data_IF_923273604717
#
_entry.id   IF_923273604717
#
_cell.length_a   1.000
_cell.length_b   1.000
_cell.length_c   1.000
_cell.angle_alpha   90.00
_cell.angle_beta   90.00
_cell.angle_gamma   90.00
#
_symmetry.space_group_name_H-M   'P 1'
#
loop_
_entity.id
_entity.type
_entity.pdbx_description
1 polymer ?
#
# COMPACT_ATOMS: atom_id res chain seq x y z
N UNK A 1 10.98 23.60 23.66
CA UNK A 1 10.91 22.45 23.76
C UNK A 1 9.58 22.72 23.24
N UNK A 2 8.62 22.06 22.12
CA UNK A 2 7.93 21.72 21.74
C UNK A 2 6.53 21.90 22.65
N UNK A 3 5.31 22.67 23.05
CA UNK A 3 5.03 22.88 24.23
C UNK A 3 3.61 22.26 24.24
N UNK A 4 3.44 20.98 23.56
CA UNK A 4 2.65 19.99 23.97
C UNK A 4 2.27 19.53 25.32
N UNK A 5 1.40 20.02 25.83
CA UNK A 5 0.98 19.74 27.25
C UNK A 5 -0.24 20.22 27.92
N UNK A 6 -1.34 20.39 26.65
CA UNK A 6 -2.70 20.28 27.32
C UNK A 6 -3.21 19.16 27.66
N UNK A 7 -2.80 17.65 26.88
CA UNK A 7 -3.53 17.12 26.95
C UNK A 7 -2.40 15.29 27.29
N UNK A 8 -2.80 14.65 27.57
CA UNK A 8 -2.01 13.44 28.00
C UNK A 8 -2.55 12.49 27.92
N UNK A 9 -2.02 11.19 27.09
CA UNK A 9 -2.49 9.95 26.80
C UNK A 9 -1.81 8.77 28.45
N UNK A 10 -3.11 8.18 28.94
CA UNK A 10 -2.68 7.42 29.96
C UNK A 10 -3.00 6.49 29.63
N UNK A 11 -3.93 6.04 28.62
CA UNK A 11 -3.85 4.30 27.96
C UNK A 11 -4.59 5.04 26.69
N UNK A 12 -4.60 3.63 26.10
CA UNK A 12 -5.67 3.75 24.51
C UNK A 12 -6.97 4.56 25.11
N UNK A 13 -7.81 4.50 26.25
CA UNK A 13 -9.39 4.93 26.65
C UNK A 13 -8.81 6.11 27.35
N UNK A 14 -8.27 5.98 28.24
CA UNK A 14 -7.98 7.60 29.42
C UNK A 14 -6.85 8.18 28.62
N UNK A 15 -7.08 9.42 28.81
CA UNK A 15 -6.85 11.00 28.82
C UNK A 15 -6.36 11.64 29.99
N UNK A 16 -6.02 12.98 30.02
CA UNK A 16 -5.67 14.48 31.14
C UNK A 16 -5.78 14.87 30.20
N UNK A 17 -6.73 15.91 30.35
CA UNK A 17 -6.82 17.26 29.65
C UNK A 17 -6.85 18.42 31.06
N UNK A 18 -5.87 19.37 30.74
CA UNK A 18 -5.24 20.23 31.45
C UNK A 18 -6.60 21.27 31.16
N UNK A 19 -7.19 21.56 32.67
CA UNK A 19 -7.27 22.74 32.87
C UNK A 19 -7.16 23.90 31.97
N UNK A 20 -8.05 24.98 31.54
CA UNK A 20 -8.03 26.60 30.62
C UNK A 20 -8.18 27.68 31.78
N UNK A 21 -9.71 26.83 32.56
CA UNK A 21 -9.90 28.31 33.40
C UNK A 21 -9.19 27.72 34.92
N UNK A 22 -8.33 26.49 35.47
CA UNK A 22 -7.76 27.02 36.68
C UNK A 22 -6.45 26.02 36.21
N UNK A 23 -6.05 27.18 36.46
CA UNK A 23 -3.72 26.56 36.78
C UNK A 23 -3.55 25.55 37.41
N UNK A 24 -2.77 24.39 36.69
CA UNK A 24 -2.47 23.29 37.29
C UNK A 24 -3.51 21.49 37.17
N UNK A 25 -4.70 22.33 37.29
CA UNK A 25 -5.93 21.19 37.22
C UNK A 25 -5.37 20.30 36.06
N UNK A 26 -5.76 18.92 36.38
CA UNK A 26 -6.12 18.11 34.97
C UNK A 26 -7.47 17.45 35.52
N UNK A 27 -8.02 17.41 34.41
CA UNK A 27 -9.56 16.68 34.15
C UNK A 27 -9.04 14.94 33.34
N UNK A 28 -9.66 13.95 34.11
CA UNK A 28 -9.77 12.55 33.18
C UNK A 28 -11.10 12.44 32.45
N UNK A 29 -10.59 12.44 31.72
CA UNK A 29 -11.34 11.54 30.26
C UNK A 29 -11.54 9.88 29.84
N UNK A 30 -12.43 9.33 30.21
CA UNK A 30 -12.19 7.94 29.84
C UNK A 30 -13.96 7.58 29.35
N UNK A 31 -13.34 6.61 28.89
CA UNK A 31 -14.56 5.49 27.76
C UNK A 31 -14.95 4.62 28.70
N UNK A 32 -16.13 4.75 29.57
CA UNK A 32 -17.22 4.16 30.48
C UNK A 32 -18.30 4.13 30.08
N UNK A 33 -18.87 2.41 30.05
CA UNK A 33 -20.18 2.19 29.87
C UNK A 33 -20.66 2.33 28.36
N UNK A 34 -19.57 2.91 27.22
CA UNK A 34 -20.35 2.91 25.91
C UNK A 34 -20.58 4.54 25.48
N UNK A 35 -19.78 5.36 26.58
CA UNK A 35 -19.83 6.98 26.50
C UNK A 35 -18.58 7.41 27.01
N UNK A 36 -17.93 8.43 26.72
CA UNK A 36 -16.80 9.31 27.08
C UNK A 36 -17.56 10.27 28.27
N UNK A 37 -16.69 9.88 29.37
CA UNK A 37 -17.13 10.65 30.76
C UNK A 37 -15.61 11.94 30.90
N UNK A 38 -16.19 12.79 31.78
CA UNK A 38 -15.47 13.72 32.05
C UNK A 38 -15.69 13.85 33.58
N UNK A 39 -14.02 14.07 34.59
CA UNK A 39 -14.22 14.36 35.84
C UNK A 39 -14.94 16.06 35.77
N UNK A 40 -15.14 16.66 34.81
CA UNK A 40 -14.47 17.86 35.23
C UNK A 40 -16.23 18.80 35.49
N UNK A 41 -16.50 19.61 36.30
CA UNK A 41 -17.42 19.88 36.53
C UNK A 41 -18.79 20.24 36.13
N UNK A 42 -18.37 20.70 34.82
CA UNK A 42 -19.65 21.02 33.35
C UNK A 42 -19.95 19.63 32.83
N UNK A 43 -19.12 18.54 32.79
CA UNK A 43 -19.67 17.06 32.93
C UNK A 43 -20.44 16.64 33.39
N UNK A 44 -20.24 16.64 34.96
CA UNK A 44 -20.99 16.26 35.98
C UNK A 44 -22.44 16.92 36.23
N UNK A 45 -22.13 18.66 35.89
CA UNK A 45 -23.58 19.16 36.13
C UNK A 45 -24.80 18.54 34.87
N UNK A 46 -24.03 18.51 33.69
CA UNK A 46 -25.34 18.46 32.72
C UNK A 46 -24.84 17.22 31.93
N UNK A 47 -24.10 16.33 32.57
CA UNK A 47 -24.17 15.23 32.16
C UNK A 47 -24.02 15.05 30.41
N UNK A 48 -23.26 15.93 29.38
CA UNK A 48 -23.49 16.15 28.09
C UNK A 48 -21.79 16.58 28.35
N UNK A 49 -21.74 16.08 26.74
CA UNK A 49 -20.31 15.79 26.19
C UNK A 49 -19.51 17.59 26.56
N UNK A 50 -18.04 17.72 27.23
CA UNK A 50 -17.57 18.48 27.52
C UNK A 50 -16.63 19.23 26.82
N UNK A 51 -16.13 20.59 26.43
CA UNK A 51 -14.80 20.68 25.85
C UNK A 51 -13.06 19.59 25.96
N UNK A 52 -13.39 19.53 27.09
CA UNK A 52 -12.20 18.43 27.17
C UNK A 52 -12.22 16.73 26.83
N UNK A 53 -13.76 16.16 26.73
CA UNK A 53 -14.03 15.41 25.68
C UNK A 53 -13.85 15.82 23.70
N UNK A 54 -14.60 16.65 23.72
CA UNK A 54 -14.27 17.56 22.32
C UNK A 54 -12.55 16.87 22.25
N UNK A 55 -11.88 17.99 22.86
CA UNK A 55 -10.76 17.80 23.15
C UNK A 55 -9.60 16.39 22.45
N UNK A 56 -9.85 15.13 23.92
CA UNK A 56 -10.18 13.74 23.40
C UNK A 56 -10.07 13.59 22.26
N UNK A 57 -11.43 13.92 22.03
CA UNK A 57 -12.05 13.13 20.42
C UNK A 57 -11.65 13.82 18.87
N UNK A 58 -10.85 15.27 19.39
CA UNK A 58 -10.37 15.67 18.08
C UNK A 58 -8.58 15.13 18.14
N UNK A 59 -7.92 15.02 18.94
CA UNK A 59 -6.90 14.78 19.28
C UNK A 59 -6.65 13.36 18.48
N UNK A 60 -7.55 12.12 18.92
CA UNK A 60 -8.01 10.93 18.77
C UNK A 60 -7.90 10.72 16.46
N UNK A 61 -8.60 12.31 16.37
CA UNK A 61 -9.20 12.36 14.68
C UNK A 61 -7.65 12.84 14.19
N UNK A 62 -7.06 13.47 14.88
CA UNK A 62 -6.07 14.41 14.24
C UNK A 62 -4.36 13.86 13.28
N UNK A 63 -4.53 12.34 13.31
CA UNK A 63 -3.83 11.54 12.27
C UNK A 63 -4.74 11.22 10.88
N UNK A 64 -6.13 10.90 11.01
CA UNK A 64 -6.70 10.94 9.94
C UNK A 64 -6.63 12.21 9.34
N UNK A 65 -7.12 13.60 9.73
CA UNK A 65 -7.40 14.44 9.01
C UNK A 65 -6.09 14.81 8.59
N UNK A 66 -4.50 14.57 8.98
CA UNK A 66 -3.40 14.89 8.94
C UNK A 66 -3.49 14.38 7.10
N UNK A 67 -3.71 12.84 7.23
CA UNK A 67 -3.45 11.41 6.31
C UNK A 67 -4.55 12.22 5.31
N UNK A 68 -5.69 12.57 5.35
CA UNK A 68 -6.49 13.06 4.48
C UNK A 68 -6.29 14.65 3.79
N UNK A 69 -5.05 15.05 4.31
CA UNK A 69 -4.84 16.51 3.81
C UNK A 69 -3.55 16.67 3.22
N UNK A 70 -2.81 15.50 3.19
CA UNK A 70 -2.09 15.01 2.37
C UNK A 70 -2.11 14.77 0.99
N UNK A 71 -3.12 14.58 0.48
CA UNK A 71 -3.62 14.48 -1.18
C UNK A 71 -5.11 15.12 -1.05
N UNK A 72 -5.52 15.62 -1.64
CA UNK A 72 -7.16 16.11 -1.86
C UNK A 72 -8.01 15.55 -2.81
N UNK A 73 -8.23 14.22 -1.36
CA UNK A 73 -8.97 12.96 -1.66
C UNK A 73 -10.56 13.47 -1.56
N UNK A 74 -10.77 14.14 -3.00
CA UNK A 74 -12.53 14.11 -3.41
C UNK A 74 -13.24 12.67 -2.82
N UNK A 75 -13.84 12.80 -1.73
CA UNK A 75 -14.74 11.91 -1.43
C UNK A 75 -15.71 11.46 -2.65
N UNK A 76 -15.85 10.28 -2.72
CA UNK A 76 -16.93 9.91 -3.99
C UNK A 76 -17.75 8.61 -3.24
N UNK A 77 -18.99 8.67 -4.11
CA UNK A 77 -20.00 7.64 -3.52
C UNK A 77 -19.26 6.50 -3.80
N UNK A 78 -19.27 5.09 -2.95
CA UNK A 78 -18.62 3.82 -3.15
C UNK A 78 -19.08 3.40 -4.36
N UNK A 79 -20.75 3.68 -3.68
CA UNK A 79 -21.84 2.69 -5.08
C UNK A 79 -21.60 3.24 -6.23
N UNK A 80 -21.54 4.13 -6.64
CA UNK A 80 -22.25 5.24 -7.81
C UNK A 80 -20.68 6.10 -8.00
N UNK A 81 -20.22 6.00 -7.41
CA UNK A 81 -18.74 7.00 -8.20
C UNK A 81 -18.69 8.72 -8.07
N UNK A 82 -20.19 8.93 -7.58
CA UNK A 82 -20.78 10.27 -7.73
C UNK A 82 -20.11 11.23 -6.66
N UNK A 83 -19.66 12.25 -6.88
CA UNK A 83 -19.57 13.43 -6.04
C UNK A 83 -19.90 14.26 -5.35
N UNK A 84 -21.14 13.93 -5.79
CA UNK A 84 -22.52 14.50 -4.86
C UNK A 84 -22.96 14.24 -4.04
N UNK A 85 -22.12 14.40 -3.04
CA UNK A 85 -21.61 14.28 -1.19
C UNK A 85 -22.25 14.84 -0.27
N UNK A 86 -23.06 14.37 0.85
CA UNK A 86 -23.33 15.43 1.98
C UNK A 86 -23.02 14.83 2.99
N UNK A 87 -22.54 15.27 4.03
CA UNK A 87 -22.31 15.06 5.43
C UNK A 87 -23.85 14.82 6.03
N UNK A 88 -23.75 13.50 6.61
CA UNK A 88 -25.01 13.50 7.60
C UNK A 88 -24.55 13.00 8.39
N UNK A 89 -24.16 14.10 9.90
CA UNK A 89 -23.91 13.58 11.18
C UNK A 89 -22.58 12.70 11.36
N UNK A 90 -22.17 12.49 12.78
CA UNK A 90 -21.04 12.12 13.28
C UNK A 90 -21.32 10.69 14.10
N UNK A 91 -21.20 9.61 13.97
CA UNK A 91 -21.33 8.69 14.71
C UNK A 91 -19.80 8.41 16.22
N UNK A 92 -20.24 9.16 17.26
CA UNK A 92 -19.47 8.93 18.30
C UNK A 92 -18.84 7.35 18.34
N UNK A 93 -17.87 7.08 18.90
CA UNK A 93 -17.58 5.41 19.29
C UNK A 93 -16.07 5.98 19.94
N UNK A 94 -16.03 4.45 20.43
CA UNK A 94 -14.52 3.88 21.40
C UNK A 94 -13.52 4.64 20.73
N UNK A 95 -13.19 4.44 19.32
CA UNK A 95 -12.27 4.57 18.36
C UNK A 95 -12.49 6.04 17.67
N UNK A 96 -12.96 6.83 18.74
CA UNK A 96 -13.11 8.19 18.05
C UNK A 96 -14.27 8.88 16.79
N UNK A 97 -14.17 9.35 16.39
CA UNK A 97 -15.30 10.37 15.73
C UNK A 97 -15.24 9.73 14.14
N UNK A 98 -16.13 9.45 13.46
CA UNK A 98 -16.28 8.68 12.36
C UNK A 98 -18.04 10.00 11.59
N UNK A 99 -16.76 10.44 10.67
CA UNK A 99 -18.29 11.05 9.40
C UNK A 99 -18.70 10.70 8.82
N UNK A 100 -20.50 10.55 8.71
CA UNK A 100 -21.34 9.71 7.64
C UNK A 100 -21.60 10.61 6.78
N UNK A 101 -22.14 10.27 5.81
CA UNK A 101 -22.02 10.88 4.38
C UNK A 101 -23.16 9.95 3.45
N UNK A 102 -23.79 11.00 2.95
CA UNK A 102 -25.22 10.36 2.16
C UNK A 102 -24.88 10.84 0.73
N UNK A 103 -24.81 10.24 -0.31
CA UNK A 103 -24.65 10.31 -1.47
C UNK A 103 -26.30 11.10 -2.45
N UNK A 104 -26.21 11.87 -2.48
CA UNK A 104 -27.98 12.65 -3.25
C UNK A 104 -27.48 11.70 -4.77
N UNK A 105 -26.86 11.40 -5.40
CA UNK A 105 -27.05 10.65 -6.80
C UNK A 105 -27.74 9.11 -6.59
N UNK A 106 -27.48 8.61 -5.58
CA UNK A 106 -28.04 7.55 -5.18
C UNK A 106 -28.40 6.70 -4.41
N UNK A 107 -28.73 8.19 -3.65
CA UNK A 107 -29.37 7.81 -1.84
C UNK A 107 -28.39 6.64 -1.02
N UNK A 108 -27.48 6.27 -1.43
CA UNK A 108 -26.37 5.04 -0.30
C UNK A 108 -25.77 6.45 0.52
N UNK A 109 -25.74 5.52 1.90
CA UNK A 109 -25.33 6.17 2.80
C UNK A 109 -24.20 5.20 3.31
N UNK A 110 -23.19 6.21 3.67
CA UNK A 110 -21.90 5.32 3.93
C UNK A 110 -20.63 6.54 4.96
N UNK A 111 -19.72 6.02 5.42
CA UNK A 111 -18.57 6.57 6.09
C UNK A 111 -16.89 6.97 5.56
N UNK A 112 -16.83 7.88 6.67
CA UNK A 112 -15.20 8.06 5.92
C UNK A 112 -14.28 6.90 6.90
N UNK A 113 -14.25 5.64 7.14
CA UNK A 113 -14.06 4.34 7.31
C UNK A 113 -14.21 3.54 6.93
N UNK A 114 -15.19 3.47 5.30
CA UNK A 114 -15.42 2.21 4.85
C UNK A 114 -14.16 1.56 4.50
N UNK A 115 -13.00 2.16 3.47
CA UNK A 115 -12.11 0.93 3.48
C UNK A 115 -11.29 0.25 4.50
N UNK A 116 -12.16 0.19 5.74
CA UNK A 116 -11.34 0.76 7.10
C UNK A 116 -12.58 -1.07 8.00
N UNK A 117 -13.33 -0.26 7.63
CA UNK A 117 -14.22 -1.21 8.31
C UNK A 117 -14.03 -2.00 8.84
N UNK A 118 -14.18 -2.95 10.20
CA UNK A 118 -14.06 -4.02 11.40
C UNK A 118 -12.30 -4.12 11.59
N UNK A 119 -11.94 -2.80 11.32
CA UNK A 119 -10.29 -2.53 11.99
C UNK A 119 -10.79 -1.70 13.37
N UNK A 120 -10.32 -2.42 14.35
CA UNK A 120 -10.71 -1.42 15.82
C UNK A 120 -9.16 -0.57 15.56
N UNK A 121 -8.58 -0.28 14.89
CA UNK A 121 -6.92 0.14 14.94
C UNK A 121 -7.53 1.44 13.79
N UNK A 122 -6.86 2.53 14.59
CA UNK A 122 -6.87 3.58 12.86
C UNK A 122 -6.27 3.43 11.35
N UNK A 123 -7.03 3.88 10.35
CA UNK A 123 -6.97 3.90 8.97
C UNK A 123 -5.39 3.73 8.83
N UNK A 124 -4.70 4.98 9.56
CA UNK A 124 -3.15 5.65 9.87
C UNK A 124 -2.32 4.81 9.99
N UNK A 125 -2.28 3.72 11.13
CA UNK A 125 -1.68 2.54 11.27
C UNK A 125 -1.76 1.75 10.25
N UNK A 126 -2.52 1.38 9.66
CA UNK A 126 -2.67 0.42 8.37
C UNK A 126 -2.01 0.80 7.69
N UNK A 127 -1.83 2.46 7.01
CA UNK A 127 -1.07 2.97 5.83
C UNK A 127 0.05 3.36 6.59
N UNK A 128 0.78 3.58 7.70
CA UNK A 128 1.82 3.44 8.14
C UNK A 128 2.95 2.34 8.08
N UNK A 129 1.98 1.24 8.31
CA UNK A 129 2.41 -0.73 8.25
C UNK A 129 2.45 -0.90 7.17
N UNK A 130 1.76 -0.44 6.17
CA UNK A 130 1.87 -0.46 4.27
C UNK A 130 3.41 -0.16 4.01
N UNK A 131 3.58 0.88 4.56
CA UNK A 131 4.57 1.96 4.27
C UNK A 131 6.17 1.57 4.64
N UNK A 132 6.13 1.05 6.05
CA UNK A 132 7.43 0.81 6.51
C UNK A 132 7.61 -0.46 5.98
N UNK A 133 6.52 -1.60 6.07
CA UNK A 133 6.50 -2.65 5.69
C UNK A 133 7.44 -2.94 4.24
N UNK A 134 7.45 -2.22 3.12
CA UNK A 134 7.88 -2.08 1.97
C UNK A 134 9.12 -1.26 1.93
N UNK A 135 9.29 -0.55 2.93
CA UNK A 135 10.82 0.21 3.49
C UNK A 135 11.28 -0.99 4.32
N UNK A 136 11.57 -2.33 3.98
CA UNK A 136 11.92 -3.13 4.27
C UNK A 136 12.35 -3.34 6.10
N UNK A 137 11.20 -2.37 7.13
CA UNK A 137 11.43 -2.73 8.59
C UNK A 137 10.54 -3.77 8.98
N UNK A 138 10.93 -4.65 9.64
CA UNK A 138 10.63 -5.36 10.43
C UNK A 138 8.96 -5.77 10.56
N UNK A 139 8.00 -6.56 11.08
CA UNK A 139 6.34 -6.52 11.62
C UNK A 139 6.75 -6.29 13.00
N UNK A 140 7.70 -6.75 13.45
CA UNK A 140 7.83 -6.44 15.12
C UNK A 140 8.09 -4.90 15.45
N UNK A 141 9.28 -4.24 14.25
CA UNK A 141 9.59 -3.05 14.71
C UNK A 141 7.91 -2.13 14.32
N UNK A 142 7.66 -2.32 13.02
CA UNK A 142 6.42 -1.99 12.70
C UNK A 142 5.51 -1.65 14.01
N UNK A 143 5.30 -2.69 14.84
CA UNK A 143 4.43 -2.57 16.38
C UNK A 143 5.22 -1.83 16.92
N UNK A 144 6.36 -1.68 17.24
CA UNK A 144 6.93 -0.88 18.17
C UNK A 144 7.32 0.60 17.80
N UNK A 145 7.29 1.26 16.64
CA UNK A 145 7.07 2.21 16.21
C UNK A 145 5.43 2.90 15.91
N UNK A 146 4.73 2.26 15.98
CA UNK A 146 3.09 2.30 15.88
C UNK A 146 3.17 2.49 17.66
N UNK A 147 3.81 2.06 18.75
CA UNK A 147 3.54 2.56 20.31
C UNK A 147 4.27 3.30 20.25
N UNK A 148 5.92 3.67 19.75
CA UNK A 148 6.38 4.68 20.11
C UNK A 148 5.98 6.26 19.68
N UNK A 149 5.20 6.09 18.62
CA UNK A 149 5.15 7.41 17.78
C UNK A 149 3.92 8.02 18.21
N UNK A 150 3.04 7.12 18.25
CA UNK A 150 1.47 6.96 17.82
C UNK A 150 0.51 6.19 19.08
N UNK A 151 1.25 5.92 20.15
CA UNK A 151 0.66 5.40 21.54
C UNK A 151 -0.66 4.02 20.63
N UNK A 152 -0.03 3.45 19.90
CA UNK A 152 -0.92 2.54 19.20
C UNK A 152 -0.50 1.25 19.50
N UNK A 153 -0.94 0.54 20.16
CA UNK A 153 -0.61 -1.18 20.73
C UNK A 153 -1.44 -2.32 19.54
N UNK A 154 -0.53 -2.54 19.37
CA UNK A 154 -0.77 -3.51 18.03
C UNK A 154 0.38 -4.87 17.99
N UNK A 155 -0.04 -6.63 17.94
CA UNK A 155 0.94 -7.33 17.57
C UNK A 155 1.20 -7.48 16.28
N UNK A 156 2.14 -7.75 16.21
CA UNK A 156 3.09 -8.01 14.41
C UNK A 156 2.36 -8.77 13.58
N UNK A 157 1.37 -10.27 14.37
CA UNK A 157 0.37 -10.69 13.44
C UNK A 157 -0.34 -10.11 13.26
N UNK A 158 -1.27 -8.80 13.73
CA UNK A 158 -2.34 -7.82 13.47
C UNK A 158 -1.95 -7.17 12.18
N UNK A 159 -0.60 -6.90 12.62
CA UNK A 159 0.20 -6.02 11.29
C UNK A 159 -0.32 -6.85 9.77
N UNK A 160 0.65 -7.93 10.33
CA UNK A 160 0.75 -8.83 9.19
C UNK A 160 -0.78 -9.36 8.51
N UNK A 161 -1.95 -8.94 9.18
CA UNK A 161 -3.15 -9.67 8.52
C UNK A 161 -3.59 -8.07 7.99
N UNK A 162 -3.27 -7.42 8.26
CA UNK A 162 -3.28 -6.15 7.85
C UNK A 162 -3.15 -5.90 5.89
N UNK A 163 -1.66 -6.30 5.86
CA UNK A 163 -0.46 -6.01 5.12
C UNK A 163 -1.33 -6.89 4.15
N UNK A 164 -1.67 -8.16 4.13
CA UNK A 164 -1.93 -9.23 3.34
C UNK A 164 -3.60 -8.98 2.87
N UNK A 165 -4.55 -8.49 3.58
CA UNK A 165 -5.87 -8.08 3.54
C UNK A 165 -5.51 -6.76 2.45
N UNK A 166 -5.14 -5.95 2.43
CA UNK A 166 -5.23 -4.25 1.62
C UNK A 166 -4.12 -4.70 0.33
N UNK A 167 -3.01 -5.81 0.55
CA UNK A 167 -2.56 -6.37 -0.48
C UNK A 167 -3.46 -6.92 -1.70
N UNK A 168 -4.40 -8.00 -1.05
CA UNK A 168 -4.90 -8.47 -2.02
C UNK A 168 -6.02 -7.37 -2.74
N UNK A 169 -6.47 -6.93 -2.06
CA UNK A 169 -7.43 -5.48 -2.51
C UNK A 169 -6.62 -5.02 -3.52
N UNK A 170 -5.50 -4.16 -3.09
CA UNK A 170 -4.60 -3.41 -4.53
C UNK A 170 -4.08 -3.98 -5.59
N UNK A 171 -4.43 -5.48 -5.21
CA UNK A 171 -3.04 -6.49 -6.69
C UNK A 171 -4.22 -6.35 -7.76
N UNK A 172 -5.63 -6.20 -6.93
CA UNK A 172 -6.66 -6.79 -7.95
C UNK A 172 -7.21 -5.20 -8.93
N UNK A 173 -6.71 -3.78 -8.05
CA UNK A 173 -6.73 -3.02 -9.21
C UNK A 173 -5.17 -2.92 -10.18
N UNK A 174 -3.95 -2.73 -9.85
CA UNK A 174 -3.39 -3.34 -10.41
C UNK A 174 -3.27 -4.39 -11.70
N UNK A 175 -3.98 -5.33 -11.41
CA UNK A 175 -3.99 -6.35 -12.61
C UNK A 175 -4.93 -5.41 -13.79
N UNK A 176 -6.11 -4.33 -13.15
CA UNK A 176 -7.09 -4.27 -14.04
C UNK A 176 -6.01 -2.55 -15.15
N UNK A 177 -5.10 -2.04 -14.04
CA UNK A 177 -4.74 -1.45 -14.85
C UNK A 177 -4.08 -1.59 -16.20
N UNK A 178 -3.95 -0.91 -17.41
CA UNK A 178 -3.44 -0.88 -18.85
C UNK A 178 -2.08 0.31 -18.73
N UNK A 179 -1.65 -0.53 -18.22
CA UNK A 179 -0.02 0.39 -18.37
C UNK A 179 0.51 0.68 -19.91
N UNK A 180 0.52 1.48 -20.93
CA UNK A 180 1.14 2.11 -22.57
C UNK A 180 2.77 1.53 -21.93
N UNK A 181 3.32 0.06 -22.66
CA UNK A 181 4.28 0.03 -21.83
C UNK A 181 5.43 -0.12 -23.08
N UNK A 182 6.24 0.12 -23.71
CA UNK A 182 7.36 -0.02 -24.82
C UNK A 182 7.82 -1.35 -25.06
N UNK A 183 8.08 -1.79 -26.25
CA UNK A 183 9.07 -2.89 -27.16
C UNK A 183 10.33 -3.20 -26.62
N UNK A 184 10.39 -2.41 -25.53
CA UNK A 184 12.58 -2.88 -25.10
C UNK A 184 11.93 -3.71 -23.56
N UNK A 185 12.56 -4.98 -23.50
CA UNK A 185 12.07 -5.55 -22.18
C UNK A 185 13.48 -6.30 -21.68
N UNK A 186 13.89 -6.53 -20.47
CA UNK A 186 15.00 -7.14 -19.83
C UNK A 186 14.47 -8.01 -18.52
N UNK A 187 14.96 -8.99 -19.41
CA UNK A 187 14.35 -10.23 -18.71
C UNK A 187 15.67 -10.92 -17.57
N UNK A 188 15.25 -11.09 -16.53
CA UNK A 188 16.60 -11.78 -15.50
C UNK A 188 15.58 -12.68 -14.67
N UNK A 189 16.00 -13.77 -14.29
CA UNK A 189 15.58 -14.56 -13.04
C UNK A 189 16.68 -15.38 -11.94
N UNK A 190 16.02 -15.08 -10.57
CA UNK A 190 16.86 -14.84 -9.30
C UNK A 190 16.31 -15.84 -8.88
N UNK A 191 17.73 -16.42 -8.39
CA UNK A 191 17.36 -18.01 -7.03
C UNK A 191 16.90 -17.22 -6.16
N UNK A 192 15.73 -17.87 -5.05
CA UNK A 192 15.70 -17.67 -3.84
C UNK A 192 15.16 -18.40 -3.44
N UNK A 193 15.08 -18.88 -1.68
CA UNK A 193 14.34 -19.52 -0.49
C UNK A 193 13.32 -19.53 -0.41
N UNK A 194 11.97 -20.46 -1.04
CA UNK A 194 10.61 -20.31 -0.12
C UNK A 194 11.03 -21.19 1.13
N UNK A 195 10.48 -21.09 2.56
CA UNK A 195 10.73 -21.64 3.41
C UNK A 195 11.46 -22.79 3.63
N UNK A 196 12.95 -22.62 2.99
CA UNK A 196 14.13 -23.38 3.07
C UNK A 196 14.41 -23.93 1.39
N UNK A 197 13.42 -23.80 1.04
CA UNK A 197 13.15 -24.73 -0.06
C UNK A 197 13.86 -23.69 -1.77
N UNK A 198 14.81 -24.40 -2.05
CA UNK A 198 15.16 -23.21 -3.64
C UNK A 198 13.99 -23.21 -4.63
N UNK A 199 13.90 -21.85 -5.07
CA UNK A 199 12.83 -21.42 -6.32
C UNK A 199 13.47 -20.19 -6.91
N UNK A 200 13.13 -19.94 -7.96
CA UNK A 200 13.32 -19.26 -9.30
C UNK A 200 12.14 -17.78 -9.20
N UNK A 201 12.70 -16.78 -9.15
CA UNK A 201 11.98 -15.65 -9.98
C UNK A 201 11.90 -15.07 -10.82
N UNK A 202 11.23 -15.17 -11.63
CA UNK A 202 11.53 -14.37 -13.31
C UNK A 202 10.75 -13.26 -12.97
N UNK A 203 11.82 -12.05 -13.75
CA UNK A 203 11.04 -10.60 -13.48
C UNK A 203 11.74 -10.15 -14.83
N UNK A 204 10.12 -9.95 -15.39
CA UNK A 204 10.13 -8.92 -16.96
C UNK A 204 9.57 -7.53 -16.24
N UNK A 205 10.71 -6.75 -17.09
CA UNK A 205 10.56 -4.99 -16.60
C UNK A 205 10.61 -4.36 -18.17
N UNK A 206 10.40 -2.92 -18.28
CA UNK A 206 10.23 -2.51 -19.41
C UNK A 206 11.18 -1.58 -19.04
N UNK A 207 12.33 -1.38 -20.36
CA UNK A 207 13.58 -1.26 -19.98
C UNK A 207 13.32 0.60 -20.00
N UNK A 208 12.41 1.38 -20.57
CA UNK A 208 12.01 2.49 -20.37
C UNK A 208 11.60 3.15 -19.00
N UNK A 209 10.40 2.72 -18.67
CA UNK A 209 9.70 3.24 -17.57
C UNK A 209 10.16 2.58 -16.58
N UNK A 210 10.86 1.66 -16.20
CA UNK A 210 11.18 0.54 -15.31
C UNK A 210 9.99 -0.16 -14.68
N UNK A 211 8.75 -0.21 -15.55
CA UNK A 211 8.06 -1.02 -14.98
C UNK A 211 7.86 -2.43 -14.82
N UNK A 212 7.38 -2.99 -13.48
CA UNK A 212 7.84 -4.35 -13.48
C UNK A 212 6.53 -4.98 -14.41
N UNK A 213 6.50 -5.69 -15.39
CA UNK A 213 5.05 -6.33 -16.72
C UNK A 213 4.64 -7.52 -16.02
N UNK A 214 5.88 -7.79 -15.62
CA UNK A 214 5.56 -9.83 -14.98
C UNK A 214 6.74 -10.18 -14.09
N UNK A 215 6.34 -10.39 -12.73
CA UNK A 215 6.75 -11.47 -11.91
C UNK A 215 6.27 -12.83 -11.83
N UNK A 216 7.39 -13.92 -12.08
CA UNK A 216 6.79 -15.37 -11.71
C UNK A 216 7.85 -16.62 -10.81
N UNK A 217 7.19 -17.39 -10.30
CA UNK A 217 7.96 -18.23 -9.57
C UNK A 217 7.96 -19.53 -10.36
N UNK A 218 8.79 -20.21 -10.20
CA UNK A 218 9.02 -21.70 -10.69
C UNK A 218 9.94 -22.26 -9.41
N UNK A 219 9.95 -23.92 -9.77
CA UNK A 219 10.64 -24.90 -9.21
C UNK A 219 11.95 -24.67 -10.13
N UNK A 220 12.07 -24.50 -11.35
CA UNK A 220 13.19 -25.07 -12.35
C UNK A 220 13.47 -23.70 -13.15
N UNK A 221 14.63 -23.92 -14.22
CA UNK A 221 14.69 -22.75 -14.84
C UNK A 221 14.48 -23.37 -16.45
N UNK A 222 13.53 -23.99 -16.59
CA UNK A 222 13.14 -24.63 -18.04
C UNK A 222 12.61 -24.04 -18.93
N UNK A 223 12.47 -24.09 -20.08
CA UNK A 223 11.98 -23.63 -21.11
C UNK A 223 10.87 -23.13 -21.28
N UNK A 224 10.13 -23.33 -20.61
CA UNK A 224 8.87 -23.89 -20.19
C UNK A 224 8.28 -23.02 -19.23
N UNK A 225 9.17 -23.23 -18.19
CA UNK A 225 9.11 -21.74 -17.07
C UNK A 225 9.32 -20.45 -17.60
N UNK A 226 10.42 -20.22 -18.63
CA UNK A 226 11.05 -18.84 -19.00
C UNK A 226 9.99 -18.43 -20.07
N UNK A 227 9.29 -19.49 -20.80
CA UNK A 227 8.18 -19.40 -21.79
C UNK A 227 6.64 -18.66 -20.67
N UNK A 228 7.10 -19.57 -19.46
CA UNK A 228 5.44 -18.36 -18.84
C UNK A 228 5.85 -17.26 -18.64
N UNK A 229 6.87 -16.51 -18.32
CA UNK A 229 7.05 -15.96 -17.60
C UNK A 229 6.73 -15.05 -18.68
N UNK A 230 7.48 -15.20 -19.97
CA UNK A 230 7.10 -14.30 -21.26
C UNK A 230 5.45 -14.17 -21.50
N UNK A 231 5.45 -15.41 -21.90
CA UNK A 231 3.72 -15.35 -22.11
C UNK A 231 2.89 -14.66 -20.91
N UNK A 232 3.14 -14.26 -20.02
CA UNK A 232 2.39 -13.43 -18.91
C UNK A 232 2.90 -12.03 -19.35
N UNK A 233 4.28 -11.66 -19.67
CA UNK A 233 4.56 -10.10 -20.00
C UNK A 233 4.02 -9.72 -21.14
N UNK A 234 3.83 -10.72 -22.24
CA UNK A 234 3.14 -10.31 -23.43
C UNK A 234 1.60 -10.51 -23.48
N UNK A 235 1.27 -10.93 -22.92
CA UNK A 235 -0.65 -10.83 -22.30
C UNK A 235 -0.60 -9.23 -21.11
N UNK A 236 0.35 -8.96 -20.59
CA UNK A 236 0.15 -7.64 -19.91
C UNK A 236 0.41 -6.21 -20.37
N UNK A 237 1.36 -6.51 -21.51
CA UNK A 237 1.89 -5.55 -22.31
C UNK A 237 0.59 -5.33 -23.55
N UNK A 238 0.02 -6.73 -23.70
CA UNK A 238 -0.83 -6.63 -25.33
C UNK A 238 0.71 -6.48 -26.55
N UNK A 239 1.90 -7.00 -26.27
CA UNK A 239 2.82 -7.02 -27.62
C UNK A 239 2.77 -7.80 -28.04
N UNK A 240 2.62 -8.04 -29.72
CA UNK A 240 1.84 -8.33 -30.51
C UNK A 240 2.94 -8.59 -31.65
N UNK A 241 3.91 -7.35 -31.83
CA UNK A 241 5.20 -7.67 -32.46
C UNK A 241 6.10 -6.36 -32.48
N UNK A 242 7.60 -6.48 -32.68
CA UNK A 242 8.43 -6.19 -32.73
C UNK A 242 9.18 -5.94 -31.52
N UNK A 243 9.16 -6.54 -30.74
CA UNK A 243 9.65 -6.96 -29.28
C UNK A 243 11.55 -6.98 -29.04
N UNK A 244 11.96 -6.10 -28.46
CA UNK A 244 13.09 -6.31 -28.20
C UNK A 244 14.04 -6.71 -26.76
N UNK A 245 14.01 -7.94 -26.47
CA UNK A 245 14.32 -8.43 -25.44
C UNK A 245 15.51 -9.05 -24.93
N UNK A 246 15.80 -8.42 -24.04
CA UNK A 246 17.46 -8.16 -23.23
C UNK A 246 17.21 -8.87 -21.77
N UNK A 247 18.45 -10.32 -22.46
CA UNK A 247 18.48 -11.25 -21.22
C UNK A 247 19.92 -12.17 -20.91
N UNK A 248 20.17 -12.66 -19.99
CA UNK A 248 21.74 -13.42 -19.40
C UNK A 248 21.61 -14.59 -19.90
N UNK A 249 22.79 -15.13 -20.04
CA UNK A 249 23.13 -16.56 -20.69
C UNK A 249 22.30 -17.63 -21.20
N UNK A 250 21.21 -17.93 -20.47
CA UNK A 250 20.46 -18.82 -20.03
C UNK A 250 19.77 -19.41 -21.61
N UNK A 251 20.18 -20.41 -21.82
CA UNK A 251 19.50 -20.91 -23.07
C UNK A 251 17.79 -21.08 -23.30
N UNK A 252 17.42 -21.12 -22.00
CA UNK A 252 16.00 -21.36 -21.73
C UNK A 252 15.47 -20.20 -22.38
N UNK A 253 16.07 -19.00 -22.59
CA UNK A 253 15.20 -17.68 -22.80
C UNK A 253 15.33 -17.62 -24.12
N UNK A 254 16.41 -18.27 -25.20
CA UNK A 254 16.48 -18.12 -26.79
C UNK A 254 14.86 -19.49 -27.48
N UNK A 255 15.05 -20.70 -26.59
CA UNK A 255 13.91 -21.71 -26.74
C UNK A 255 12.49 -21.03 -26.51
N UNK A 256 12.05 -20.31 -25.63
CA UNK A 256 11.41 -19.60 -25.24
C UNK A 256 10.22 -18.77 -25.83
N UNK A 257 11.77 -17.89 -26.67
CA UNK A 257 11.26 -16.77 -27.44
C UNK A 257 10.60 -17.59 -29.03
N UNK A 258 11.08 -18.66 -29.21
CA UNK A 258 11.23 -19.22 -30.43
C UNK A 258 9.43 -19.75 -30.39
N UNK A 259 9.15 -20.06 -28.78
CA UNK A 259 8.15 -20.88 -28.51
C UNK A 259 6.86 -19.60 -28.66
N UNK A 260 7.40 -18.30 -28.41
CA UNK A 260 6.18 -16.94 -28.59
C UNK A 260 5.54 -16.54 -29.78
N UNK A 261 4.06 -16.53 -29.50
CA UNK A 261 3.36 -16.08 -30.53
C UNK A 261 3.65 -14.56 -30.32
N UNK A 262 4.82 -14.07 -30.98
CA UNK A 262 4.93 -12.64 -31.04
C UNK A 262 5.88 -12.43 -32.25
N UNK A 263 5.66 -11.71 -33.07
CA UNK A 263 6.38 -11.55 -34.91
C UNK A 263 7.11 -10.55 -34.34
N UNK A 264 8.55 -10.88 -35.25
CA UNK A 264 9.47 -10.00 -35.26
C UNK A 264 10.49 -9.42 -33.56
N UNK A 265 10.76 -10.67 -32.98
CA UNK A 265 11.15 -10.63 -31.56
C UNK A 265 12.58 -10.83 -32.16
N UNK A 266 13.62 -9.35 -31.73
CA UNK A 266 15.09 -9.32 -31.59
C UNK A 266 15.74 -10.08 -30.14
N UNK A 267 16.28 -10.56 -29.83
CA UNK A 267 16.68 -11.38 -28.69
C UNK A 267 18.32 -10.64 -28.50
N UNK A 268 18.42 -9.85 -27.63
CA UNK A 268 19.80 -9.42 -27.32
C UNK A 268 20.37 -9.93 -26.35
N UNK A 269 21.21 -10.71 -26.25
CA UNK A 269 22.11 -11.62 -25.09
C UNK A 269 23.38 -10.60 -25.54
N UNK A 270 24.58 -10.91 -24.17
CA UNK A 270 25.43 -10.70 -24.14
C UNK A 270 25.93 -9.26 -23.97
N UNK A 271 25.58 -8.01 -23.75
CA UNK A 271 26.03 -6.74 -23.90
C UNK A 271 27.32 -6.71 -22.62
N UNK A 272 28.34 -5.86 -22.78
CA UNK A 272 29.38 -6.07 -22.41
C UNK A 272 28.83 -4.86 -20.93
N UNK A 273 29.18 -4.78 -20.13
CA UNK A 273 29.67 -3.97 -18.85
C UNK A 273 28.83 -2.60 -19.43
N UNK A 274 29.79 -1.90 -20.08
CA UNK A 274 29.90 -0.80 -20.74
C UNK A 274 28.93 -0.55 -21.83
N UNK A 275 28.23 -1.44 -22.54
CA UNK A 275 27.24 -1.32 -23.34
C UNK A 275 26.13 -0.36 -22.96
N UNK A 276 25.57 0.69 -23.88
CA UNK A 276 24.14 1.17 -23.40
C UNK A 276 23.44 -0.04 -23.46
N UNK A 277 23.31 -1.22 -23.74
CA UNK A 277 22.18 -2.01 -24.30
C UNK A 277 22.52 -3.28 -22.75
N UNK A 278 22.99 -2.90 -21.68
CA UNK A 278 23.53 -3.42 -20.46
C UNK A 278 22.12 -4.12 -19.82
N UNK A 279 22.12 -4.85 -18.95
CA UNK A 279 21.12 -5.76 -17.95
C UNK A 279 20.93 -4.94 -16.57
N UNK A 280 21.79 -3.29 -16.42
CA UNK A 280 21.89 -2.88 -15.20
C UNK A 280 20.84 -2.69 -14.60
N UNK A 281 19.90 -2.43 -15.43
CA UNK A 281 18.30 -2.18 -14.75
C UNK A 281 17.49 -3.16 -14.75
N UNK A 282 17.68 -4.19 -14.74
CA UNK A 282 16.99 -5.39 -14.11
C UNK A 282 17.36 -6.05 -13.25
N UNK A 283 18.97 -5.94 -13.24
CA UNK A 283 20.07 -6.49 -12.00
C UNK A 283 19.81 -5.49 -11.07
N UNK A 284 19.35 -4.19 -10.98
CA UNK A 284 19.22 -2.93 -9.72
C UNK A 284 17.64 -3.47 -9.10
N UNK A 285 16.71 -3.82 -10.17
CA UNK A 285 15.68 -4.11 -9.84
C UNK A 285 16.30 -5.81 -8.75
N UNK A 286 16.36 -6.60 -9.34
CA UNK A 286 16.76 -7.62 -8.60
C UNK A 286 17.49 -7.74 -7.26
N UNK A 287 18.28 -6.47 -7.46
CA UNK A 287 19.16 -5.99 -5.68
C UNK A 287 18.10 -5.56 -4.87
N UNK A 288 17.11 -4.62 -5.21
CA UNK A 288 16.55 -3.58 -4.74
C UNK A 288 15.01 -5.37 -3.81
N UNK A 289 14.54 -6.21 -5.17
CA UNK A 289 13.74 -7.06 -4.69
C UNK A 289 14.62 -8.42 -3.51
N UNK A 290 15.67 -8.29 -4.13
CA UNK A 290 16.75 -9.08 -2.67
C UNK A 290 16.65 -8.55 -1.36
N UNK A 291 16.88 -7.53 -1.33
CA UNK A 291 17.01 -6.66 -0.33
C UNK A 291 15.97 -6.73 0.92
N UNK A 292 14.95 -6.65 -0.12
CA UNK A 292 13.38 -6.87 0.49
C UNK A 292 13.45 -8.21 0.87
N UNK A 293 13.26 -9.04 0.53
CA UNK A 293 13.12 -10.24 0.07
C UNK A 293 14.40 -10.69 1.43
N UNK A 294 15.41 -10.36 2.13
CA UNK A 294 16.26 -10.54 3.23
C UNK A 294 15.46 -10.28 4.58
N UNK A 295 15.03 -8.88 4.97
CA UNK A 295 13.80 -8.64 5.80
C UNK A 295 12.58 -9.39 5.88
N UNK A 296 12.44 -10.24 4.62
CA UNK A 296 11.17 -11.10 5.23
C UNK A 296 11.35 -12.24 5.33
N UNK A 297 10.62 -13.30 6.02
CA UNK A 297 10.34 -14.35 6.37
C UNK A 297 9.64 -14.76 5.29
N UNK A 298 9.92 -15.31 3.73
CA UNK A 298 8.82 -15.79 2.94
C UNK A 298 8.16 -16.89 3.04
N UNK A 299 6.97 -16.88 3.69
CA UNK A 299 5.93 -17.61 4.36
C UNK A 299 5.16 -18.16 3.58
N UNK A 300 4.99 -19.14 3.05
CA UNK A 300 3.68 -19.29 2.17
C UNK A 300 4.18 -20.25 1.41
N UNK A 301 3.44 -21.14 0.11
CA UNK A 301 3.82 -22.09 -0.99
C UNK A 301 3.92 -21.61 -1.91
N UNK A 302 5.11 -21.85 -2.72
CA UNK A 302 5.84 -20.95 -3.95
C UNK A 302 4.56 -20.50 -5.34
N UNK A 303 3.09 -21.47 -4.80
CA UNK A 303 2.18 -21.13 -5.67
C UNK A 303 1.06 -19.86 -5.42
N UNK A 304 1.49 -19.45 -4.10
CA UNK A 304 0.12 -18.36 -3.61
C UNK A 304 0.96 -17.03 -2.93
N UNK A 305 1.85 -16.91 -3.32
CA UNK A 305 2.55 -15.84 -2.31
C UNK A 305 2.42 -14.25 -2.67
N UNK A 306 1.45 -14.27 -1.80
CA UNK A 306 0.47 -12.55 -1.65
C UNK A 306 2.21 -11.60 -1.28
N UNK A 307 2.90 -12.43 -0.49
CA UNK A 307 4.11 -11.13 0.03
C UNK A 307 4.35 -10.74 -1.05
N UNK A 308 5.29 -11.51 -2.61
CA UNK A 308 5.41 -10.29 -4.18
C UNK A 308 4.49 -9.90 -4.73
N UNK A 309 3.09 -10.37 -4.58
CA UNK A 309 2.03 -9.67 -5.47
C UNK A 309 1.83 -7.99 -4.74
N UNK A 310 2.22 -8.00 -3.41
CA UNK A 310 2.28 -6.47 -2.71
C UNK A 310 3.94 -6.01 -3.14
N UNK A 311 4.96 -6.25 -3.41
CA UNK A 311 5.90 -5.95 -3.96
C UNK A 311 5.51 -5.18 -5.15
N UNK A 312 5.34 -6.07 -6.09
CA UNK A 312 4.29 -5.43 -7.29
C UNK A 312 3.53 -4.37 -7.10
N UNK A 313 2.96 -3.88 -6.31
CA UNK A 313 2.37 -2.85 -5.72
C UNK A 313 2.81 -1.93 -5.54
N UNK A 314 3.50 -2.23 -4.46
CA UNK A 314 4.63 -1.23 -3.89
C UNK A 314 5.87 -0.32 -5.13
N UNK A 315 6.11 -1.77 -5.91
CA UNK A 315 7.39 -1.41 -6.49
C UNK A 315 6.76 -0.59 -8.03
N UNK A 316 5.58 -0.78 -8.34
CA UNK A 316 5.01 0.03 -9.78
C UNK A 316 3.86 1.40 -8.85
N UNK A 317 3.73 0.97 -8.09
CA UNK A 317 2.66 2.20 -7.88
C UNK A 317 2.80 3.16 -6.90
N UNK A 318 4.06 3.04 -6.03
CA UNK A 318 4.17 3.70 -5.07
C UNK A 318 5.82 4.06 -4.78
N UNK A 319 6.92 3.28 -5.08
CA UNK A 319 8.34 3.69 -4.56
C UNK A 319 8.65 4.68 -5.95
N UNK A 320 9.16 5.62 -5.77
CA UNK A 320 9.96 6.77 -6.24
C UNK A 320 11.16 6.23 -6.91
N UNK A 321 11.52 6.30 -8.27
CA UNK A 321 12.62 6.06 -9.06
C UNK A 321 13.48 7.58 -9.39
N UNK A 322 14.83 7.65 -9.00
CA UNK A 322 15.56 8.89 -9.24
C UNK A 322 15.39 8.77 -10.92
N UNK A 323 15.82 8.06 -11.64
CA UNK A 323 15.84 7.57 -13.25
C UNK A 323 14.65 8.20 -13.78
N UNK A 324 13.43 8.35 -12.95
CA UNK A 324 12.35 8.77 -13.84
C UNK A 324 12.04 10.26 -12.60
N UNK A 325 12.52 10.57 -12.46
CA UNK A 325 12.40 12.49 -11.81
C UNK A 325 11.41 11.82 -10.02
N UNK A 326 12.03 11.20 -9.77
CA UNK A 326 10.93 10.60 -8.28
C UNK A 326 9.49 9.96 -8.52
N UNK A 327 9.37 9.86 -9.87
CA UNK A 327 7.89 9.16 -10.22
C UNK A 327 8.19 7.62 -9.99
N UNK A 328 7.04 7.36 -9.73
CA UNK A 328 6.68 5.63 -10.21
C UNK A 328 6.91 5.19 -11.22
N UNK A 329 7.25 4.14 -11.59
CA UNK A 329 6.82 3.19 -12.79
C UNK A 329 5.83 3.15 -13.63
N UNK A 330 4.46 3.76 -12.88
CA UNK A 330 3.20 3.30 -13.03
C UNK A 330 2.37 4.79 -13.16
N UNK A 331 3.13 5.46 -12.71
CA UNK A 331 3.23 7.27 -12.91
C UNK A 331 3.83 7.77 -14.31
N UNK A 332 4.68 6.98 -14.97
CA UNK A 332 5.68 7.00 -16.26
C UNK A 332 4.20 6.25 -17.42
N UNK A 333 3.68 5.41 -16.96
CA UNK A 333 2.73 4.79 -17.96
C UNK A 333 1.37 4.13 -18.31
N UNK A 334 1.10 5.26 -17.35
CA UNK A 334 -1.01 5.16 -17.18
C UNK A 334 -1.16 6.65 -17.27
N UNK A 335 -2.02 7.21 -17.59
CA UNK A 335 -2.65 7.92 -18.13
C UNK A 335 -2.48 8.82 -16.48
N UNK A 336 -2.49 10.38 -16.64
CA UNK A 336 -2.14 11.59 -15.76
C UNK A 336 -4.02 11.64 -14.75
N UNK A 337 -3.15 10.85 -13.54
CA UNK A 337 -4.43 11.10 -12.77
C UNK A 337 -4.95 9.77 -12.28
N UNK A 338 -4.61 8.45 -13.04
CA UNK A 338 -5.54 7.01 -12.50
C UNK A 338 -4.80 6.61 -11.39
N UNK A 339 -3.78 7.25 -10.87
CA UNK A 339 -2.71 6.39 -10.15
C UNK A 339 -2.48 7.91 -9.40
N UNK A 340 -2.23 8.19 -8.23
CA UNK A 340 -1.52 8.97 -7.28
C UNK A 340 -0.45 7.96 -6.23
N UNK A 341 0.62 8.09 -6.01
CA UNK A 341 1.61 7.89 -5.18
C UNK A 341 1.45 7.09 -3.62
N UNK A 342 0.31 6.75 -3.19
CA UNK A 342 -0.04 7.17 -1.86
C UNK A 342 -0.74 6.35 -1.49
N UNK A 343 -0.29 5.10 -0.36
CA UNK A 343 -1.01 4.18 -0.02
C UNK A 343 -2.55 4.24 0.16
N UNK A 344 -2.92 5.72 0.39
CA UNK A 344 -4.73 5.62 1.23
C UNK A 344 -5.40 5.93 0.13
N UNK A 345 -5.06 6.46 -1.15
CA UNK A 345 -5.08 7.05 -2.65
C UNK A 345 -5.37 5.75 -3.30
N UNK A 346 -4.44 4.94 -3.37
CA UNK A 346 -4.53 3.17 -3.57
C UNK A 346 -5.51 2.76 -3.03
N UNK A 347 -5.59 2.80 -1.74
CA UNK A 347 -6.40 2.16 -0.59
C UNK A 347 -8.19 2.23 -1.19
N UNK A 348 -8.22 3.70 -1.17
CA UNK A 348 -9.55 4.39 -1.41
C UNK A 348 -10.11 3.88 -2.71
N UNK A 349 -9.54 3.92 -3.90
CA UNK A 349 -9.42 4.30 -5.56
C UNK A 349 -9.84 2.36 -5.67
N UNK A 350 -9.01 1.57 -4.78
CA UNK A 350 -9.54 -0.14 -4.75
C UNK A 350 -10.98 -0.27 -4.13
N UNK A 351 -11.20 0.11 -3.05
CA UNK A 351 -12.41 0.42 -2.32
C UNK A 351 -13.58 0.45 -3.25
N UNK A 352 -13.58 1.89 -4.16
CA UNK A 352 -14.82 2.23 -4.63
C UNK A 352 -15.03 1.32 -5.87
N UNK A 353 -13.68 0.61 -6.77
CA UNK A 353 -13.88 0.10 -7.91
C UNK A 353 -14.93 -1.04 -7.59
N UNK A 354 -14.46 -1.60 -6.49
CA UNK A 354 -15.02 -2.87 -5.78
C UNK A 354 -16.67 -2.59 -5.82
N UNK A 355 -17.45 -1.45 -5.71
CA UNK A 355 -18.71 -1.33 -5.86
C UNK A 355 -19.39 -0.68 -6.91
N UNK A 356 -18.78 -0.61 -7.88
CA UNK A 356 -19.41 -0.49 -9.49
C UNK A 356 -18.99 -2.14 -9.91
#
# INVERSE_FOLDING_TARGET
MLTGGQLKRISEFEYQVKSQSRNGIWHSVRWINGKWSCTCEDFRKRGKECKHIYAVLLFQKLPEIILRNVSSLEIRCPRCGSINIIKKGVRRGKSGLVQKYLCKSCGTYFSDRECFQGLRHNPVAVVISLDLYYKNVSLRNIAHHLKQIYGIEVSHSTIHRWILRYITLLKKIEIQLKPKLGNEWQVDDMNIKFRGEPGYVWNVLDARSRYLIAMSISKGRSTEEALCALKKAVARASASKNLIIRTDKLKSYEKAMEKLRVANIKHVGKAKLSSPENNNKIERFNGTLRGWLRSKRVTGKMSENKTLDGFIVFYNLIRPHKSLDDKSPGEVVLPKGIIKPYWIELIWKAFTEKSS
#
